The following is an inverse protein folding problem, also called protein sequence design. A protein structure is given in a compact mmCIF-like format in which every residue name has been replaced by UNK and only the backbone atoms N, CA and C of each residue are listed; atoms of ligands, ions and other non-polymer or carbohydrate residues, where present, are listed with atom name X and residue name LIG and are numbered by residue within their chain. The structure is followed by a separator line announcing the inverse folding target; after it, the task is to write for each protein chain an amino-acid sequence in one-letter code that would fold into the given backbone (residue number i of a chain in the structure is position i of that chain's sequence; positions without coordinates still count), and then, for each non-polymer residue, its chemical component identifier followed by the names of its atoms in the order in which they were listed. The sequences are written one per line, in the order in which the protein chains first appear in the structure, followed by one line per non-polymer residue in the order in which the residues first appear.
data_IF_306080053080
#
_entry.id   IF_306080053080
#
_cell.length_a   1.000
_cell.length_b   1.000
_cell.length_c   1.000
_cell.angle_alpha   90.00
_cell.angle_beta   90.00
_cell.angle_gamma   90.00
#
_symmetry.space_group_name_H-M   'P 1'
#
loop_
_entity.id
_entity.type
_entity.pdbx_description
1 polymer ?
#
# COMPACT_ATOMS: atom_id res chain seq x y z
N UNK A 1 6.73 -5.35 25.69
CA UNK A 1 7.37 -6.68 26.72
C UNK A 1 6.45 -7.52 26.77
N UNK A 2 6.57 -8.00 25.88
CA UNK A 2 5.75 -9.31 25.78
C UNK A 2 6.32 -10.74 24.26
N UNK A 3 6.94 -9.64 23.28
CA UNK A 3 7.29 -10.87 21.97
C UNK A 3 8.69 -11.44 21.89
N UNK A 4 9.49 -11.51 22.81
CA UNK A 4 10.54 -12.43 22.85
C UNK A 4 9.96 -13.92 23.37
N UNK A 5 9.09 -14.21 23.98
CA UNK A 5 8.51 -15.52 25.04
C UNK A 5 7.71 -15.93 23.92
N UNK A 6 7.25 -15.61 22.69
CA UNK A 6 6.11 -16.80 21.75
C UNK A 6 7.15 -16.99 20.62
N UNK A 7 8.25 -16.21 20.32
CA UNK A 7 9.47 -16.39 19.35
C UNK A 7 10.81 -17.43 19.63
N UNK A 8 11.14 -17.75 21.13
CA UNK A 8 11.40 -18.88 21.51
C UNK A 8 10.13 -20.36 21.51
N UNK A 9 9.06 -20.30 21.84
CA UNK A 9 8.32 -21.54 21.69
C UNK A 9 8.21 -21.93 19.98
N UNK A 10 8.10 -20.95 19.18
CA UNK A 10 8.39 -21.12 17.55
C UNK A 10 9.74 -22.04 17.37
N UNK A 11 10.50 -21.47 17.56
CA UNK A 11 11.96 -21.80 17.43
C UNK A 11 12.31 -23.26 17.83
N UNK A 12 11.50 -23.47 19.10
CA UNK A 12 11.77 -25.09 19.60
C UNK A 12 10.91 -25.87 19.14
N UNK A 13 9.81 -25.78 18.86
CA UNK A 13 9.07 -26.60 17.76
C UNK A 13 9.21 -26.93 16.26
N UNK A 14 10.29 -26.12 15.62
CA UNK A 14 10.50 -25.76 14.21
C UNK A 14 12.11 -26.80 14.34
N UNK A 15 12.98 -26.64 15.33
CA UNK A 15 14.20 -27.25 15.70
C UNK A 15 14.53 -29.33 14.66
N UNK A 16 13.60 -30.07 16.17
CA UNK A 16 12.88 -31.16 15.49
C UNK A 16 12.82 -31.53 13.83
N UNK A 17 11.70 -30.56 13.23
CA UNK A 17 11.59 -30.96 11.70
C UNK A 17 12.80 -30.25 10.93
N UNK A 18 13.89 -29.03 11.21
CA UNK A 18 14.53 -28.67 10.70
C UNK A 18 15.67 -29.36 11.01
N UNK A 19 15.89 -30.39 11.87
CA UNK A 19 16.78 -31.12 11.87
C UNK A 19 16.83 -32.67 11.32
N UNK A 20 16.08 -33.14 10.96
CA UNK A 20 15.44 -34.24 10.16
C UNK A 20 15.23 -33.99 8.37
N UNK A 21 15.73 -32.31 7.94
CA UNK A 21 15.39 -32.19 6.33
C UNK A 21 14.50 -32.05 6.33
N UNK A 22 12.99 -32.50 6.65
CA UNK A 22 11.65 -32.46 6.37
C UNK A 22 10.93 -31.15 5.82
N UNK A 23 11.66 -29.68 6.43
CA UNK A 23 10.91 -28.85 5.65
C UNK A 23 12.09 -27.85 5.83
N UNK A 24 12.17 -27.06 4.35
CA UNK A 24 12.81 -26.34 3.87
C UNK A 24 12.19 -24.92 4.48
N UNK A 25 13.33 -24.05 5.44
CA UNK A 25 12.54 -22.56 5.75
C UNK A 25 13.24 -21.10 5.29
N UNK A 26 12.61 -20.39 4.66
CA UNK A 26 13.33 -19.11 4.19
C UNK A 26 12.58 -17.84 4.91
N UNK A 27 13.88 -17.55 5.87
CA UNK A 27 13.09 -16.18 6.86
C UNK A 27 13.84 -15.50 6.52
N UNK A 28 13.11 -14.16 7.37
CA UNK A 28 13.60 -12.82 6.79
C UNK A 28 13.88 -11.88 8.12
N UNK A 29 15.17 -11.55 8.75
CA UNK A 29 15.37 -10.47 9.89
C UNK A 29 15.93 -9.91 9.85
N UNK A 30 16.66 -8.78 10.28
CA UNK A 30 17.59 -7.72 10.59
C UNK A 30 18.79 -8.34 10.97
N UNK A 31 20.14 -7.74 10.64
CA UNK A 31 21.27 -8.23 11.67
C UNK A 31 21.56 -8.41 12.55
N UNK A 32 20.82 -7.36 13.29
CA UNK A 32 21.05 -6.99 14.86
C UNK A 32 19.91 -8.59 15.51
N UNK A 33 18.91 -8.57 14.63
CA UNK A 33 17.77 -9.66 15.46
C UNK A 33 18.12 -11.24 14.99
N UNK A 34 19.33 -11.74 14.31
CA UNK A 34 19.68 -12.66 13.78
C UNK A 34 20.60 -13.02 14.36
N UNK A 35 21.89 -11.97 15.02
CA UNK A 35 22.72 -11.64 15.98
C UNK A 35 21.85 -12.21 17.68
N UNK A 36 21.01 -11.40 17.53
CA UNK A 36 20.50 -12.10 18.92
C UNK A 36 19.94 -13.18 19.41
N UNK A 37 19.50 -13.91 18.41
CA UNK A 37 18.74 -15.14 18.22
C UNK A 37 18.62 -16.26 17.61
N UNK A 38 19.41 -16.14 16.43
CA UNK A 38 19.88 -17.07 15.81
C UNK A 38 21.30 -17.67 16.03
N UNK A 39 22.54 -16.43 15.94
CA UNK A 39 23.94 -17.12 15.98
C UNK A 39 23.81 -17.22 17.09
N UNK A 40 23.59 -16.91 18.62
CA UNK A 40 23.75 -17.49 19.82
C UNK A 40 23.38 -19.03 20.08
N UNK A 41 22.32 -19.63 19.18
CA UNK A 41 21.43 -20.73 18.80
C UNK A 41 21.98 -21.74 18.06
N UNK A 42 23.35 -22.50 18.50
CA UNK A 42 24.32 -23.54 17.64
C UNK A 42 23.53 -24.56 16.60
N UNK A 43 22.02 -24.78 17.43
CA UNK A 43 21.36 -25.42 16.84
C UNK A 43 20.84 -25.25 15.40
N UNK A 44 20.46 -23.54 15.65
CA UNK A 44 19.98 -22.88 13.97
C UNK A 44 20.85 -22.36 13.30
N UNK A 45 22.22 -22.01 14.39
CA UNK A 45 23.07 -21.08 13.38
C UNK A 45 23.47 -22.10 12.41
N UNK A 46 23.51 -23.51 12.56
CA UNK A 46 24.13 -24.91 11.72
C UNK A 46 23.29 -25.26 10.63
N UNK A 47 21.85 -24.71 10.76
CA UNK A 47 20.87 -25.06 9.90
C UNK A 47 20.53 -24.03 8.86
N UNK A 48 21.14 -22.77 9.09
CA UNK A 48 20.35 -21.63 8.29
C UNK A 48 21.74 -20.83 7.52
N UNK A 49 21.87 -21.01 6.37
CA UNK A 49 22.57 -20.06 6.02
C UNK A 49 22.22 -18.68 5.29
N UNK A 50 22.69 -17.82 6.59
CA UNK A 50 22.93 -16.47 5.72
C UNK A 50 22.83 -16.16 4.40
N UNK A 51 21.96 -15.27 4.05
CA UNK A 51 22.30 -14.11 2.93
C UNK A 51 22.04 -13.37 3.08
N UNK A 52 23.25 -12.10 3.08
CA UNK A 52 22.36 -10.73 3.09
C UNK A 52 21.97 -10.00 2.18
N UNK A 53 21.53 -9.46 2.48
CA UNK A 53 20.45 -8.39 1.16
C UNK A 53 20.61 -7.39 1.05
N UNK A 54 21.58 -6.41 0.56
CA UNK A 54 22.28 -5.50 0.46
C UNK A 54 21.28 -4.07 -0.07
N UNK A 55 21.44 -2.78 0.47
CA UNK A 55 20.59 -2.04 -0.21
C UNK A 55 20.62 -1.97 -1.45
N UNK A 56 19.57 -1.40 -2.62
CA UNK A 56 19.73 -1.73 -3.63
C UNK A 56 20.61 -0.11 -4.15
N UNK A 57 21.07 -0.08 -5.24
CA UNK A 57 21.36 1.28 -5.95
C UNK A 57 20.23 1.76 -6.28
N UNK A 58 20.61 2.95 -7.03
CA UNK A 58 19.26 3.95 -7.54
C UNK A 58 18.57 3.15 -8.69
N UNK A 59 19.64 3.26 -9.51
CA UNK A 59 19.08 2.26 -10.77
C UNK A 59 18.23 0.99 -10.85
N UNK A 60 18.51 0.70 -9.81
CA UNK A 60 17.74 -0.48 -9.40
C UNK A 60 16.70 -0.70 -8.58
N UNK A 61 16.70 0.75 -7.60
CA UNK A 61 15.50 0.97 -6.54
C UNK A 61 14.23 1.43 -7.94
N UNK A 62 14.88 2.65 -9.50
CA UNK A 62 13.77 2.79 -10.10
C UNK A 62 13.00 1.71 -11.09
N UNK A 63 13.85 0.54 -11.29
CA UNK A 63 13.28 -0.71 -11.85
C UNK A 63 12.48 -1.16 -11.04
N UNK A 64 12.63 -1.30 -9.51
CA UNK A 64 11.49 -2.03 -8.35
C UNK A 64 10.20 -1.32 -8.43
N UNK A 65 10.56 0.00 -8.22
CA UNK A 65 9.39 1.07 -8.19
C UNK A 65 8.55 1.19 -9.60
N UNK A 66 9.51 1.11 -10.72
CA UNK A 66 8.83 0.99 -12.09
C UNK A 66 8.19 -0.52 -12.30
N UNK A 67 8.36 -1.52 -11.92
CA UNK A 67 7.91 -2.74 -11.35
C UNK A 67 6.50 -2.79 -10.65
N UNK A 68 6.75 -2.04 -9.58
CA UNK A 68 5.20 -2.22 -8.67
C UNK A 68 4.52 -1.13 -9.12
N UNK A 69 4.72 0.11 -10.03
CA UNK A 69 4.18 1.09 -10.21
C UNK A 69 2.74 0.78 -10.43
N UNK A 70 2.38 -0.21 -11.43
CA UNK A 70 0.87 -0.41 -11.91
C UNK A 70 -0.04 -0.92 -10.62
N UNK A 71 0.53 -1.68 -9.41
CA UNK A 71 -0.19 -1.56 -7.96
C UNK A 71 -0.37 -0.67 -7.48
N UNK A 72 0.35 0.35 -7.50
CA UNK A 72 0.06 1.79 -7.01
C UNK A 72 -1.08 2.87 -8.00
N UNK A 73 -0.95 2.75 -9.46
CA UNK A 73 -2.06 3.08 -10.20
C UNK A 73 -3.35 2.79 -9.74
N UNK A 74 -3.54 1.20 -9.75
CA UNK A 74 -4.60 0.80 -9.60
C UNK A 74 -5.52 1.24 -8.22
N UNK A 75 -4.61 1.10 -7.15
CA UNK A 75 -5.24 1.16 -6.22
C UNK A 75 -5.93 2.82 -6.11
N UNK A 76 -4.73 3.49 -5.87
CA UNK A 76 -4.70 4.80 -5.53
C UNK A 76 -5.17 5.39 -6.84
N UNK A 77 -6.02 4.95 -7.74
CA UNK A 77 -6.80 5.52 -9.09
C UNK A 77 -6.35 6.74 -9.61
N UNK A 78 -4.48 6.81 -9.70
CA UNK A 78 -4.24 7.91 -10.50
C UNK A 78 -2.92 7.71 -11.48
N UNK A 79 -1.96 8.24 -12.54
CA UNK A 79 -1.40 7.87 -13.54
C UNK A 79 0.10 8.12 -12.60
N UNK A 80 1.07 7.57 -12.62
CA UNK A 80 2.14 7.61 -13.01
C UNK A 80 3.10 7.81 -14.31
N UNK A 81 3.89 8.62 -13.99
CA UNK A 81 5.27 8.17 -15.06
C UNK A 81 6.28 7.72 -14.53
N UNK A 82 7.30 7.48 -15.75
CA UNK A 82 8.51 6.96 -15.33
C UNK A 82 9.26 7.75 -14.68
N UNK A 83 9.27 9.08 -15.22
CA UNK A 83 9.95 10.17 -15.14
C UNK A 83 10.01 10.38 -13.52
N UNK A 84 8.51 10.79 -13.35
CA UNK A 84 7.83 11.08 -11.51
C UNK A 84 8.55 9.39 -10.78
N UNK A 85 8.70 8.63 -11.31
CA UNK A 85 9.28 7.27 -10.66
C UNK A 85 10.82 7.77 -10.25
N UNK A 86 11.51 8.08 -11.26
CA UNK A 86 12.81 8.40 -11.33
C UNK A 86 13.22 9.61 -10.38
N UNK A 87 12.45 11.01 -10.64
CA UNK A 87 12.72 11.80 -9.39
C UNK A 87 12.22 11.20 -7.99
N UNK A 88 11.12 10.44 -7.66
CA UNK A 88 11.18 10.10 -6.43
C UNK A 88 11.90 9.19 -5.72
N UNK A 89 12.76 8.51 -6.29
CA UNK A 89 14.00 7.67 -6.23
C UNK A 89 14.67 8.70 -5.94
N UNK A 90 15.40 9.87 -6.67
CA UNK A 90 16.79 10.55 -6.71
C UNK A 90 16.21 11.71 -5.72
N UNK A 91 15.22 12.31 -5.57
CA UNK A 91 14.72 13.32 -4.44
C UNK A 91 14.72 12.75 -2.87
N UNK A 92 13.74 11.13 -3.41
CA UNK A 92 14.49 10.27 -1.46
C UNK A 92 15.79 10.00 -1.36
N UNK A 93 16.82 9.91 -2.29
CA UNK A 93 17.90 9.99 -1.62
C UNK A 93 18.66 10.68 -1.54
N UNK A 94 18.18 12.24 -1.84
CA UNK A 94 19.04 13.49 -1.88
C UNK A 94 18.31 14.14 -0.61
N UNK A 95 17.29 13.75 -0.11
CA UNK A 95 16.76 14.45 1.06
C UNK A 95 16.64 13.67 2.25
N UNK A 96 16.35 12.77 2.41
CA UNK A 96 16.13 11.31 3.31
C UNK A 96 17.31 10.36 3.22
N UNK A 97 17.66 10.40 4.91
CA UNK A 97 18.80 9.73 5.22
C UNK A 97 18.27 8.80 6.28
N UNK A 98 17.49 8.95 6.61
CA UNK A 98 17.30 8.56 8.03
C UNK A 98 16.84 6.68 7.96
N UNK A 99 16.75 6.25 6.75
CA UNK A 99 15.52 5.25 5.61
C UNK A 99 16.74 5.10 4.54
N UNK A 100 16.02 3.95 4.08
CA UNK A 100 16.76 2.95 3.21
C UNK A 100 16.41 2.64 2.08
N UNK A 101 16.70 2.38 1.02
CA UNK A 101 16.04 2.57 -0.63
C UNK A 101 16.23 0.76 -0.51
N UNK A 102 14.72 0.80 -1.02
CA UNK A 102 13.86 1.27 -1.87
C UNK A 102 12.56 2.19 -1.33
N UNK A 103 12.15 1.33 0.18
CA UNK A 103 11.14 1.71 1.02
C UNK A 103 11.00 3.09 1.06
N UNK A 104 12.18 3.86 1.63
CA UNK A 104 11.90 5.41 1.52
C UNK A 104 11.31 6.15 0.10
N UNK A 105 11.07 5.45 -0.74
CA UNK A 105 11.22 5.91 -2.37
C UNK A 105 9.44 5.53 -2.48
N UNK A 106 8.68 4.12 -1.95
CA UNK A 106 7.36 3.13 -2.20
C UNK A 106 6.97 4.19 -1.03
N UNK A 107 7.17 4.86 -0.05
CA UNK A 107 6.56 5.38 1.09
C UNK A 107 6.11 6.57 0.63
N UNK A 108 7.02 7.29 -0.09
CA UNK A 108 7.20 9.09 -0.89
C UNK A 108 6.00 8.94 -1.62
N UNK A 109 6.11 7.47 -2.67
CA UNK A 109 5.18 7.20 -3.32
C UNK A 109 3.65 7.09 -3.34
N UNK A 110 3.41 6.23 -2.45
CA UNK A 110 2.39 5.87 -1.68
C UNK A 110 1.54 7.22 -1.11
N UNK A 111 2.39 7.64 -0.31
CA UNK A 111 1.97 8.96 0.45
C UNK A 111 1.47 10.38 -0.74
N UNK A 112 2.11 10.12 -1.29
CA UNK A 112 1.68 11.38 -2.62
C UNK A 112 0.91 10.78 -3.53
N UNK A 113 0.29 9.53 -4.14
CA UNK A 113 -0.66 9.29 -4.22
C UNK A 113 -1.83 9.16 -3.42
N UNK A 114 -1.71 8.58 -2.61
CA UNK A 114 -2.68 8.47 -1.50
C UNK A 114 -3.40 10.45 -1.26
N UNK A 115 -2.45 11.13 -1.23
CA UNK A 115 -2.88 13.03 -1.03
C UNK A 115 -3.66 13.28 -2.40
N UNK A 116 -3.32 12.90 -3.68
CA UNK A 116 -3.60 13.03 -5.15
C UNK A 116 -5.09 12.57 -4.71
N UNK A 117 -5.26 11.01 -4.60
CA UNK A 117 -6.56 10.18 -4.94
C UNK A 117 -7.54 11.15 -3.52
N UNK A 118 -7.13 11.39 -2.49
CA UNK A 118 -7.97 12.24 -1.51
C UNK A 118 -8.41 13.77 -1.93
N UNK A 119 -7.45 14.41 -2.76
CA UNK A 119 -7.84 15.71 -3.32
C UNK A 119 -8.98 15.89 -4.82
N UNK A 120 -9.25 14.31 -5.31
CA UNK A 120 -10.31 14.11 -6.05
C UNK A 120 -11.31 13.94 -5.81
N UNK A 121 -12.17 14.51 -5.72
CA UNK A 121 -13.61 14.44 -5.18
C UNK A 121 -14.84 13.73 -5.68
N UNK A 122 -14.15 13.88 -7.26
CA UNK A 122 -15.17 12.96 -8.16
C UNK A 122 -15.50 11.58 -7.56
N UNK A 123 -13.75 10.57 -7.28
CA UNK A 123 -13.78 9.52 -6.55
C UNK A 123 -13.89 9.46 -5.39
N UNK A 124 -14.47 10.34 -4.34
CA UNK A 124 -15.02 10.47 -3.35
C UNK A 124 -16.63 10.03 -3.39
N UNK A 125 -16.78 11.33 -4.15
CA UNK A 125 -18.61 11.04 -4.30
C UNK A 125 -18.99 9.72 -4.83
N UNK A 126 -18.47 8.89 -5.66
CA UNK A 126 -18.09 7.70 -6.81
C UNK A 126 -18.08 6.41 -5.07
N UNK A 127 -17.09 6.41 -4.17
CA UNK A 127 -17.03 5.82 -3.34
C UNK A 127 -18.47 5.70 -2.28
N UNK A 128 -18.96 6.88 -1.55
CA UNK A 128 -20.32 6.90 -1.18
C UNK A 128 -21.13 7.08 -1.85
N UNK A 129 -21.38 6.72 -3.27
CA UNK A 129 -22.65 6.49 -3.65
C UNK A 129 -22.27 4.63 -3.83
N UNK A 130 -21.07 3.88 -4.17
CA UNK A 130 -20.59 2.69 -3.74
C UNK A 130 -21.42 2.18 -2.49
N UNK A 131 -20.95 3.00 -1.40
CA UNK A 131 -21.15 2.42 0.06
C UNK A 131 -23.03 2.84 -0.03
N UNK A 132 -23.49 3.90 -0.18
CA UNK A 132 -25.19 3.93 -0.13
C UNK A 132 -25.60 3.19 -0.83
N UNK A 133 -25.33 2.40 -2.04
CA UNK A 133 -25.53 1.28 -2.91
C UNK A 133 -25.56 -0.09 -2.30
N UNK A 134 -24.63 -0.59 -1.38
CA UNK A 134 -24.25 -1.59 -0.72
C UNK A 134 -25.20 -1.49 0.96
N UNK A 135 -25.82 -0.38 1.81
CA UNK A 135 -26.76 -0.21 2.20
C UNK A 135 -28.30 -0.52 1.77
N UNK A 136 -28.48 -0.23 0.72
CA UNK A 136 -29.75 -0.03 -0.40
C UNK A 136 -29.83 -1.49 -0.27
N UNK A 137 -29.06 -2.21 -1.04
CA UNK A 137 -28.85 -3.61 -1.06
C UNK A 137 -29.34 -4.56 -0.19
N UNK A 138 -28.32 -4.31 0.85
CA UNK A 138 -28.74 -4.83 2.16
C UNK A 138 -30.32 -4.82 2.47
N UNK A 139 -30.33 -3.68 2.67
CA UNK A 139 -32.24 -2.93 3.20
C UNK A 139 -32.93 -4.10 2.11
N UNK A 140 -32.85 -3.66 1.12
CA UNK A 140 -33.84 -4.56 -0.22
C UNK A 140 -33.82 -5.70 0.59
N UNK A 141 -32.49 -6.65 0.19
CA UNK A 141 -32.78 -8.39 1.26
C UNK A 141 -33.37 -8.22 2.21
N UNK A 142 -32.91 -7.68 3.60
CA UNK A 142 -33.80 -7.48 4.97
C UNK A 142 -35.51 -7.32 4.45
N UNK A 143 -35.91 -6.53 3.92
CA UNK A 143 -37.16 -6.44 3.37
C UNK A 143 -38.07 -7.24 2.67
N UNK A 144 -37.36 -8.11 1.64
CA UNK A 144 -37.77 -8.73 0.95
C UNK A 144 -37.52 -10.48 1.55
N UNK A 145 -36.80 -10.62 2.56
CA UNK A 145 -37.04 -11.69 3.09
C UNK A 145 -38.30 -11.16 4.77
N UNK A 146 -39.09 -10.49 4.44
CA UNK A 146 -40.02 -10.20 6.16
C UNK A 146 -41.08 -10.45 4.91
N UNK A 147 -42.19 -11.17 5.90
CA UNK A 147 -43.32 -11.88 4.50
C UNK A 147 -44.69 -11.11 5.26
N UNK A 148 -44.47 -9.05 5.16
CA UNK A 148 -45.33 -8.42 5.11
C UNK A 148 -45.95 -7.75 3.67
N UNK A 149 -46.87 -7.21 3.25
CA UNK A 149 -47.41 -6.97 2.17
C UNK A 149 -46.79 -5.56 2.39
N UNK A 150 -46.66 -4.45 3.54
CA UNK A 150 -45.35 -3.59 3.34
C UNK A 150 -44.44 -3.56 2.93
N UNK A 151 -43.77 -4.76 3.42
CA UNK A 151 -42.29 -5.14 2.97
C UNK A 151 -41.80 -5.17 1.49
N UNK A 152 -43.37 -5.99 0.73
CA UNK A 152 -43.01 -5.84 -0.93
C UNK A 152 -42.83 -4.21 -1.42
N UNK A 153 -44.23 -3.08 -0.92
CA UNK A 153 -43.73 -2.54 -1.62
C UNK A 153 -42.58 -1.76 -0.64
N UNK A 154 -41.83 -1.46 0.11
CA UNK A 154 -40.76 -0.96 0.46
C UNK A 154 -39.60 -1.94 -0.34
N UNK A 155 -40.16 -2.76 -0.64
CA UNK A 155 -38.15 -3.23 -1.50
C UNK A 155 -38.61 -3.33 -2.96
N UNK A 156 -39.80 -2.74 -3.25
CA UNK A 156 -40.16 -2.11 -4.69
C UNK A 156 -39.15 -0.03 -5.10
N UNK A 157 -39.67 -0.08 -4.34
CA UNK A 157 -38.63 1.37 -3.77
C UNK A 157 -37.21 1.28 -3.19
N UNK A 158 -36.84 0.33 -2.85
CA UNK A 158 -35.63 -0.02 -2.44
C UNK A 158 -34.56 -0.36 -4.50
N UNK A 159 -35.49 -1.04 -4.88
CA UNK A 159 -35.58 -1.56 -6.26
C UNK A 159 -34.71 -0.22 -7.35
N UNK A 160 -35.96 0.99 -7.02
CA UNK A 160 -35.84 2.13 -7.76
C UNK A 160 -34.62 2.80 -7.34
N UNK A 161 -34.26 2.50 -6.13
CA UNK A 161 -33.47 3.32 -5.55
C UNK A 161 -31.88 2.69 -5.90
N UNK A 162 -32.06 1.32 -5.70
CA UNK A 162 -30.95 0.91 -6.22
C UNK A 162 -30.52 0.97 -8.35
N UNK A 163 -31.53 1.39 -8.86
CA UNK A 163 -31.21 1.26 -10.19
C UNK A 163 -30.66 2.63 -10.45
N UNK A 164 -31.12 3.86 -9.95
CA UNK A 164 -30.76 5.42 -9.78
C UNK A 164 -29.16 5.57 -9.69
N UNK A 165 -29.09 4.79 -8.21
CA UNK A 165 -27.43 4.97 -8.21
C UNK A 165 -27.00 4.08 -8.84
N UNK A 166 -27.26 2.86 -9.16
CA UNK A 166 -26.10 2.08 -10.34
C UNK A 166 -25.77 3.04 -11.94
N UNK A 167 -26.98 4.29 -11.89
CA UNK A 167 -26.76 4.91 -13.15
C UNK A 167 -26.13 6.06 -12.99
N UNK A 168 -26.22 6.10 -11.51
CA UNK A 168 -25.07 7.29 -11.56
C UNK A 168 -23.86 7.04 -11.01
N UNK A 169 -23.45 5.87 -10.35
CA UNK A 169 -22.13 5.29 -10.30
C UNK A 169 -21.53 5.27 -12.07
N UNK A 170 -22.60 4.46 -12.81
CA UNK A 170 -22.18 4.50 -14.26
C UNK A 170 -21.39 5.62 -14.96
N UNK A 171 -22.43 6.25 -14.98
CA UNK A 171 -22.23 7.97 -15.11
C UNK A 171 -20.70 8.40 -14.87
N UNK A 172 -20.80 8.53 -13.55
CA UNK A 172 -19.72 9.09 -13.14
C UNK A 172 -18.09 7.91 -13.19
N UNK A 173 -18.22 7.09 -13.45
CA UNK A 173 -17.06 6.00 -13.78
C UNK A 173 -17.01 6.28 -15.40
N UNK A 174 -17.21 6.78 -16.22
CA UNK A 174 -17.11 6.89 -17.46
C UNK A 174 -16.84 8.67 -17.21
N UNK A 175 -16.80 9.06 -16.63
CA UNK A 175 -16.48 11.22 -16.81
C UNK A 175 -15.34 11.08 -15.63
N UNK A 176 -14.97 10.10 -14.78
CA UNK A 176 -13.59 10.45 -14.00
C UNK A 176 -12.75 10.40 -14.33
N UNK A 177 -11.73 11.44 -14.79
CA UNK A 177 -10.68 11.25 -15.07
C UNK A 177 -9.42 10.81 -14.05
N UNK A 178 -8.66 10.30 -14.35
CA UNK A 178 -7.24 9.85 -13.14
C UNK A 178 -6.29 11.01 -13.59
N UNK A 179 -6.64 11.61 -12.24
CA UNK A 179 -5.54 12.96 -11.81
C UNK A 179 -3.63 12.33 -12.20
N UNK A 180 -2.72 12.78 -12.69
CA UNK A 180 -1.08 12.65 -13.18
C UNK A 180 -0.71 12.93 -11.73
N UNK A 181 0.20 12.32 -11.19
CA UNK A 181 1.18 12.04 -10.12
C UNK A 181 2.01 13.35 -10.68
N UNK A 182 2.75 14.23 -10.14
CA UNK A 182 3.79 15.28 -10.30
C UNK A 182 4.39 15.10 -9.46
N UNK A 183 6.05 15.75 -10.27
CA UNK A 183 7.00 15.52 -9.14
C UNK A 183 7.00 17.01 -8.10
N UNK A 184 6.07 17.75 -8.52
CA UNK A 184 5.46 19.05 -7.42
C UNK A 184 5.03 18.19 -6.69
N UNK A 185 4.11 16.77 -6.44
CA UNK A 185 3.46 16.54 -5.69
C UNK A 185 4.46 15.40 -4.46
N UNK A 186 5.63 14.84 -4.94
CA UNK A 186 6.71 14.22 -4.18
C UNK A 186 7.22 15.31 -3.63
N UNK A 187 8.16 16.30 -4.46
CA UNK A 187 8.47 17.32 -3.66
C UNK A 187 7.59 17.92 -2.39
N UNK A 188 6.46 18.31 -2.43
CA UNK A 188 5.31 18.64 -1.36
C UNK A 188 5.59 17.11 -0.16
N UNK A 189 5.55 16.01 -0.58
CA UNK A 189 5.83 15.11 0.72
C UNK A 189 7.08 14.92 1.67
N UNK A 190 8.38 15.21 0.34
CA UNK A 190 9.19 15.87 1.40
C UNK A 190 9.95 17.07 2.11
N UNK A 191 8.95 17.70 1.81
CA UNK A 191 8.74 18.95 2.32
C UNK A 191 8.10 18.76 3.85
N UNK A 192 6.73 18.19 3.79
CA UNK A 192 6.19 17.65 4.99
C UNK A 192 7.36 16.69 5.67
N UNK A 193 8.18 15.63 5.31
CA UNK A 193 9.40 15.34 6.18
C UNK A 193 10.03 15.50 6.85
N UNK A 194 10.82 16.39 6.09
CA UNK A 194 12.24 16.97 6.03
C UNK A 194 12.11 18.66 6.73
N UNK A 195 11.24 19.18 6.32
CA UNK A 195 10.33 20.38 6.32
C UNK A 195 11.82 21.44 5.12
N UNK A 196 11.96 21.10 3.92
CA UNK A 196 12.53 21.65 3.56
C UNK A 196 11.62 22.18 2.63
N UNK A 197 11.55 23.20 2.03
CA UNK A 197 11.25 24.15 1.66
C UNK A 197 11.18 23.50 -0.02
N UNK A 198 9.55 23.39 -0.61
CA UNK A 198 9.61 22.79 -2.04
C UNK A 198 10.23 23.65 -3.07
N UNK A 199 10.14 25.00 -3.11
CA UNK A 199 10.93 26.01 -4.48
C UNK A 199 12.48 25.28 -4.03
N UNK A 200 12.99 25.07 -3.34
CA UNK A 200 14.48 24.49 -2.94
C UNK A 200 15.14 23.38 -3.50
N UNK A 201 13.54 22.29 -3.36
CA UNK A 201 13.58 20.58 -4.07
C UNK A 201 13.60 21.14 -5.11
N UNK A 202 12.65 21.66 -6.10
CA UNK A 202 12.58 22.11 -7.67
C UNK A 202 13.33 22.43 -7.97
N UNK A 203 14.35 23.32 -7.53
CA UNK A 203 14.85 24.00 -8.32
C UNK A 203 16.19 23.60 -8.47
N UNK A 204 16.69 22.67 -7.31
CA UNK A 204 18.06 22.07 -7.44
C UNK A 204 18.12 20.80 -8.47
N UNK A 205 16.87 20.40 -8.67
CA UNK A 205 16.47 19.13 -10.31
C UNK A 205 16.31 20.07 -11.28
N UNK A 206 16.17 21.58 -11.63
CA UNK A 206 16.62 22.28 -12.97
C UNK A 206 17.90 22.70 -13.21
N UNK A 207 18.43 22.30 -12.22
CA UNK A 207 20.54 22.73 -13.13
C UNK A 207 20.77 21.49 -12.79
#
# INVERSE_FOLDING_TARGET
AGDGEHSMNAANILKPSLSNGEVQIIGTTTLKEYRKYIEKDSALERRFQQVLVEEPNIEDSIKILEGIKKYYEEYHKVKISNDVIKQTVIMSEKYIHDRFLPDKAIDILDEACSRINLENKELFRLEMLKQELAQVKKKKEDAANADSTEDYQKAADLKTQECRLIEEIDKLNSTIQLKNLTTQDIAQVIENWTKIPVKKITEAETQ
#
